data_IF_686450928462
#
_entry.id   IF_686450928462
#
_cell.length_a   1.000
_cell.length_b   1.000
_cell.length_c   1.000
_cell.angle_alpha   90.00
_cell.angle_beta   90.00
_cell.angle_gamma   90.00
#
_symmetry.space_group_name_H-M   'P 1'
#
loop_
_entity.id
_entity.type
_entity.pdbx_description
1 polymer ?
#
# COMPACT_ATOMS: atom_id res chain seq x y z
N UNK A 1 5.19 10.21 8.57
CA UNK A 1 4.84 9.93 9.96
C UNK A 1 3.58 10.06 10.33
N UNK A 2 3.26 8.51 10.83
CA UNK A 2 1.91 8.40 11.06
C UNK A 2 1.93 6.95 12.12
N UNK A 3 3.28 6.70 13.31
CA UNK A 3 2.58 5.79 14.33
C UNK A 3 2.09 5.88 15.52
N UNK A 4 2.37 7.21 15.85
CA UNK A 4 1.96 7.60 16.90
C UNK A 4 0.43 8.17 17.29
N UNK A 5 0.43 8.75 16.05
CA UNK A 5 -1.35 9.56 16.01
C UNK A 5 -2.68 8.75 15.19
N UNK A 6 -1.54 7.73 14.81
CA UNK A 6 -2.73 6.78 14.23
C UNK A 6 -2.87 5.49 15.31
N UNK A 7 -2.04 5.40 15.65
CA UNK A 7 -2.27 4.03 17.07
C UNK A 7 -3.87 3.72 17.82
N UNK A 8 -4.76 4.99 18.19
CA UNK A 8 -5.96 4.65 18.08
C UNK A 8 -7.01 4.26 17.53
N UNK A 9 -6.74 5.11 16.43
CA UNK A 9 -7.59 4.09 14.88
C UNK A 9 -7.19 2.97 14.80
N UNK A 10 -6.05 2.64 14.49
CA UNK A 10 -5.30 1.49 14.13
C UNK A 10 -5.95 0.11 15.33
N UNK A 11 -5.77 0.68 16.45
CA UNK A 11 -6.42 -0.22 17.38
C UNK A 11 -8.05 -0.61 17.59
N UNK A 12 -8.34 0.12 17.54
CA UNK A 12 -9.56 0.07 17.19
C UNK A 12 -10.14 -0.87 16.48
N UNK A 13 -9.95 -0.30 15.10
CA UNK A 13 -10.05 -1.67 13.85
C UNK A 13 -9.51 -2.99 13.77
N UNK A 14 -8.70 -3.30 14.35
CA UNK A 14 -8.38 -4.53 15.00
C UNK A 14 -8.76 -5.63 15.84
N UNK A 15 -9.13 -4.97 16.96
CA UNK A 15 -10.34 -5.16 18.06
C UNK A 15 -11.77 -5.42 17.17
N UNK A 16 -12.15 -4.41 16.51
CA UNK A 16 -13.60 -4.65 15.61
C UNK A 16 -13.26 -5.90 14.97
N UNK A 17 -12.25 -5.86 14.08
CA UNK A 17 -12.45 -7.25 13.19
C UNK A 17 -11.90 -8.67 14.08
N UNK A 18 -11.28 -8.61 15.28
CA UNK A 18 -11.47 -9.74 16.35
C UNK A 18 -12.67 -10.16 17.03
N UNK A 19 -13.65 -9.12 17.10
CA UNK A 19 -14.43 -9.89 17.68
C UNK A 19 -15.93 -10.23 16.97
N UNK A 20 -15.81 -8.87 15.51
CA UNK A 20 -17.02 -8.93 14.82
C UNK A 20 -16.98 -9.43 13.58
N UNK A 21 -15.41 -9.96 13.23
CA UNK A 21 -15.23 -10.28 11.59
C UNK A 21 -14.92 -9.24 10.65
N UNK A 22 -15.79 -8.07 10.89
CA UNK A 22 -15.29 -6.87 10.00
C UNK A 22 -15.04 -5.74 11.20
N UNK A 23 -14.34 -4.67 10.19
CA UNK A 23 -14.21 -3.48 11.14
C UNK A 23 -15.41 -2.26 10.33
N UNK A 24 -15.28 -1.33 10.95
CA UNK A 24 -16.22 -0.32 11.10
C UNK A 24 -15.80 0.87 9.41
N UNK A 25 -14.62 1.02 9.73
CA UNK A 25 -13.94 1.41 8.62
C UNK A 25 -13.23 0.75 7.94
N UNK A 26 -13.07 1.50 6.58
CA UNK A 26 -12.43 0.85 5.51
C UNK A 26 -11.38 0.40 5.80
N UNK A 27 -10.77 -0.89 5.89
CA UNK A 27 -9.09 -0.99 5.89
C UNK A 27 -8.14 -1.26 5.25
N UNK A 28 -9.20 -1.29 3.97
CA UNK A 28 -8.29 -1.99 2.58
C UNK A 28 -7.03 -1.07 2.70
N UNK A 29 -6.78 0.13 2.64
CA UNK A 29 -5.19 0.81 2.84
C UNK A 29 -4.61 0.52 3.52
N UNK A 30 -4.85 -0.25 4.43
CA UNK A 30 -3.65 -0.68 5.62
C UNK A 30 -3.33 -2.05 5.08
N UNK A 31 -4.47 -2.68 4.94
CA UNK A 31 -4.71 -4.28 4.46
C UNK A 31 -3.25 -4.99 3.76
N UNK A 32 -2.43 -6.11 4.37
CA UNK A 32 -1.30 -6.73 3.77
C UNK A 32 -1.78 -7.38 2.68
N UNK A 33 -2.87 -8.28 2.32
CA UNK A 33 -3.29 -8.52 1.06
C UNK A 33 -3.70 -8.27 -0.32
N UNK A 34 -3.97 -6.66 0.23
CA UNK A 34 -3.55 -5.50 -1.54
C UNK A 34 -2.44 -6.00 -1.76
N UNK A 35 -0.92 -6.51 -1.65
CA UNK A 35 -0.12 -6.73 -1.99
C UNK A 35 0.30 -8.09 -2.68
N UNK A 36 0.50 -8.09 -3.67
CA UNK A 36 0.29 -9.43 -4.38
C UNK A 36 2.25 -9.88 -4.80
N UNK A 37 2.29 -11.22 -5.24
CA UNK A 37 3.78 -11.88 -5.24
C UNK A 37 5.09 -10.77 -5.60
N UNK A 38 4.40 -10.34 -6.75
CA UNK A 38 5.47 -9.18 -7.20
C UNK A 38 6.04 -8.00 -6.28
N UNK A 39 5.67 -7.95 -4.77
CA UNK A 39 6.19 -6.78 -3.49
C UNK A 39 7.29 -7.86 -2.87
N UNK A 40 6.94 -8.97 -3.13
CA UNK A 40 7.06 -9.63 -2.15
C UNK A 40 9.04 -10.14 -2.48
N UNK A 41 9.35 -9.46 -3.81
CA UNK A 41 11.02 -9.96 -4.19
C UNK A 41 11.53 -8.30 -3.92
N UNK A 42 12.91 -9.47 -3.15
CA UNK A 42 13.85 -8.43 -2.96
C UNK A 42 14.30 -7.31 -4.49
N UNK A 43 13.97 -7.74 -5.44
CA UNK A 43 13.83 -6.57 -6.22
C UNK A 43 13.03 -5.42 -6.31
N UNK A 44 12.36 -5.38 -5.74
CA UNK A 44 11.25 -4.58 -5.49
C UNK A 44 12.25 -3.47 -4.26
N UNK A 45 12.87 -2.47 -4.95
CA UNK A 45 14.17 -1.79 -4.95
C UNK A 45 13.54 -0.99 -2.98
N UNK A 46 14.00 -1.15 -1.79
CA UNK A 46 14.28 -0.50 -0.58
C UNK A 46 13.82 0.79 -0.77
N UNK A 47 14.61 1.99 -1.99
CA UNK A 47 14.08 3.28 -2.02
C UNK A 47 12.58 3.41 -2.41
N UNK A 48 11.97 2.31 -3.22
CA UNK A 48 10.36 2.95 -3.08
C UNK A 48 9.78 3.40 -2.48
N UNK A 49 9.95 3.21 -1.16
CA UNK A 49 9.57 4.08 0.24
C UNK A 49 9.61 5.73 0.15
N UNK A 50 10.53 6.01 -0.36
CA UNK A 50 10.72 7.40 -0.31
C UNK A 50 10.21 7.79 -1.73
N UNK A 51 9.74 7.23 -2.73
CA UNK A 51 9.20 7.64 -4.21
C UNK A 51 7.78 7.53 -3.75
N UNK A 52 7.54 6.27 -2.91
CA UNK A 52 5.75 6.10 -2.97
C UNK A 52 5.27 7.12 -2.09
N UNK A 53 6.23 7.83 -0.73
CA UNK A 53 5.52 8.19 -0.18
C UNK A 53 6.75 9.56 0.42
N UNK A 54 6.73 10.67 -0.30
CA UNK A 54 7.62 11.43 -0.33
C UNK A 54 7.62 12.39 0.46
N UNK A 55 8.23 12.80 1.62
CA UNK A 55 7.51 13.84 2.62
C UNK A 55 7.21 15.04 1.97
N UNK A 56 6.21 15.77 2.28
CA UNK A 56 6.02 16.72 1.60
C UNK A 56 5.71 17.24 0.52
N UNK A 57 6.17 16.40 -0.42
CA UNK A 57 5.57 16.33 -1.74
C UNK A 57 4.03 16.20 -2.27
N UNK A 58 3.32 17.18 -2.84
CA UNK A 58 2.07 17.06 -2.96
C UNK A 58 2.17 16.25 -4.35
N UNK A 59 1.21 15.21 -3.97
CA UNK A 59 0.37 14.09 -5.15
C UNK A 59 -0.81 14.84 -5.61
N UNK A 60 -0.56 14.61 -7.27
CA UNK A 60 -1.25 14.85 -7.85
C UNK A 60 -2.77 13.34 -8.11
N UNK A 61 -3.74 13.80 -8.10
CA UNK A 61 -5.09 12.80 -8.74
C UNK A 61 -4.36 12.21 -10.27
N UNK A 62 -4.17 10.74 -9.76
CA UNK A 62 -3.79 9.93 -11.24
C UNK A 62 -2.20 9.82 -11.32
N UNK A 63 -1.32 10.54 -10.56
CA UNK A 63 0.38 10.60 -10.41
C UNK A 63 0.44 9.11 -10.83
N UNK A 64 1.82 9.06 -11.92
CA UNK A 64 2.48 7.65 -12.03
C UNK A 64 4.15 7.72 -11.48
N UNK A 65 4.08 7.17 -10.75
CA UNK A 65 5.46 7.02 -9.68
C UNK A 65 5.79 5.91 -10.63
N UNK A 66 7.33 6.25 -11.50
CA UNK A 66 8.59 5.83 -11.81
C UNK A 66 8.32 3.92 -10.96
N UNK A 67 8.80 4.05 -9.52
CA UNK A 67 9.52 2.87 -9.11
C UNK A 67 8.28 1.59 -8.85
N UNK A 68 9.17 0.60 -9.06
CA UNK A 68 8.77 -0.36 -9.16
C UNK A 68 8.11 -1.15 -10.76
N UNK A 69 8.36 -0.26 -11.99
CA UNK A 69 7.91 -0.74 -13.11
C UNK A 69 8.98 -0.85 -13.86
N UNK A 70 9.48 -1.96 -14.68
CA UNK A 70 7.84 -2.62 -15.30
C UNK A 70 7.34 -4.23 -14.52
N UNK A 71 7.40 -4.33 -13.22
CA UNK A 71 7.66 -5.50 -12.72
C UNK A 71 6.00 -6.26 -13.12
N UNK A 72 5.31 -5.79 -13.73
CA UNK A 72 3.91 -6.70 -13.79
C UNK A 72 3.52 -6.18 -15.10
N UNK A 73 4.11 -7.20 -16.60
CA UNK A 73 3.15 -6.73 -17.38
C UNK A 73 2.61 -8.08 -18.31
N UNK A 74 1.45 -7.45 -18.77
CA UNK A 74 0.73 -8.59 -19.34
C UNK A 74 1.45 -9.03 -20.98
N UNK A 75 1.65 -10.03 -20.97
CA UNK A 75 2.18 -10.74 -22.62
C UNK A 75 1.96 -9.34 -24.24
N UNK A 76 2.34 -8.94 -24.64
CA UNK A 76 1.83 -8.07 -26.06
C UNK A 76 1.14 -8.90 -26.59
N UNK A 77 -0.07 -8.07 -26.57
CA UNK A 77 -1.19 -8.68 -27.60
C UNK A 77 -0.40 -8.73 -29.45
N UNK A 78 -0.02 -10.21 -29.57
CA UNK A 78 0.59 -10.51 -31.12
C UNK A 78 -0.87 -10.59 -31.55
N UNK A 79 -0.95 -10.16 -33.13
CA UNK A 79 -1.25 -10.37 -34.00
C UNK A 79 -1.86 -11.83 -34.54
#
# INVERSE_FOLDING_TARGET
MAGFLQGGGVGKTLAEWMIHGEAEADSWPMDIARYGDFTSNRIYPPDHRSVLFPPFRHDLPQEQLPAGRPLRRRPPMTP
#
